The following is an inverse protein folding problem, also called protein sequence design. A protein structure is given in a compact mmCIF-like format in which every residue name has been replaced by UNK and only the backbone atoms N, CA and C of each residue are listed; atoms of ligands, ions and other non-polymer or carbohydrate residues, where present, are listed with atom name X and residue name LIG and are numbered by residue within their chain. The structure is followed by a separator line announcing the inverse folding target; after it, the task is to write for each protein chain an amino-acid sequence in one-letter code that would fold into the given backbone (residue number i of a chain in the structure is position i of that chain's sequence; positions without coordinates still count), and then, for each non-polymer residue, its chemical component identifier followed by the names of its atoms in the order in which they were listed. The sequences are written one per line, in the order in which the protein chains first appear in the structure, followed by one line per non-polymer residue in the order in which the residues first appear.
data_IF_543767777067
#
_entry.id   IF_543767777067
#
_cell.length_a   1.000
_cell.length_b   1.000
_cell.length_c   1.000
_cell.angle_alpha   90.00
_cell.angle_beta   90.00
_cell.angle_gamma   90.00
#
_symmetry.space_group_name_H-M   'P 1'
#
loop_
_entity.id
_entity.type
_entity.pdbx_description
1 polymer ?
#
# COMPACT_ATOMS: atom_id res chain seq x y z
N UNK A 1 33.14 -39.24 -28.45
CA UNK A 1 31.97 -39.52 -29.12
C UNK A 1 30.41 -39.50 -28.19
N UNK A 2 30.33 -40.00 -27.00
CA UNK A 2 29.22 -40.53 -26.58
C UNK A 2 29.49 -39.02 -25.17
N UNK A 3 30.28 -38.74 -24.56
CA UNK A 3 30.68 -37.39 -24.04
C UNK A 3 30.34 -36.31 -24.38
N UNK A 4 30.00 -35.92 -26.12
CA UNK A 4 29.77 -35.15 -26.23
C UNK A 4 28.38 -35.12 -26.31
N UNK A 5 27.57 -36.53 -26.83
CA UNK A 5 26.11 -35.93 -26.82
C UNK A 5 25.64 -36.12 -25.48
N UNK A 6 25.98 -36.60 -24.36
CA UNK A 6 26.14 -36.36 -22.92
C UNK A 6 25.87 -34.83 -22.50
N UNK A 7 27.52 -33.82 -23.22
CA UNK A 7 27.05 -32.56 -22.92
C UNK A 7 25.80 -32.22 -23.83
N UNK A 8 25.24 -32.53 -24.80
CA UNK A 8 24.58 -31.52 -25.57
C UNK A 8 22.79 -31.88 -24.51
N UNK A 9 23.07 -33.18 -24.27
CA UNK A 9 21.53 -33.70 -23.76
C UNK A 9 21.24 -32.45 -22.53
N UNK A 10 22.99 -32.54 -21.70
CA UNK A 10 22.73 -31.62 -20.44
C UNK A 10 22.37 -30.36 -20.86
N UNK A 11 22.79 -29.84 -21.85
CA UNK A 11 22.51 -28.58 -22.04
C UNK A 11 21.14 -28.16 -22.28
N UNK A 12 20.17 -28.87 -23.30
CA UNK A 12 18.94 -28.96 -23.16
C UNK A 12 18.19 -29.09 -22.40
N UNK A 13 18.42 -29.76 -21.39
CA UNK A 13 17.84 -30.12 -20.15
C UNK A 13 18.08 -28.60 -19.24
N UNK A 14 19.22 -28.40 -18.89
CA UNK A 14 19.96 -26.88 -18.44
C UNK A 14 18.27 -25.86 -18.74
N UNK A 15 18.57 -25.88 -20.01
CA UNK A 15 17.84 -24.94 -21.28
C UNK A 15 16.39 -25.26 -20.49
N UNK A 16 15.97 -25.83 -20.84
CA UNK A 16 14.47 -26.46 -20.19
C UNK A 16 14.31 -26.04 -18.96
N UNK A 17 15.24 -26.10 -18.27
CA UNK A 17 14.50 -25.95 -16.81
C UNK A 17 14.90 -24.92 -16.17
N UNK A 18 15.31 -23.73 -16.79
CA UNK A 18 16.02 -22.44 -16.73
C UNK A 18 14.47 -21.83 -17.42
N UNK A 19 13.78 -22.26 -18.23
CA UNK A 19 12.57 -21.96 -19.05
C UNK A 19 11.53 -22.22 -17.56
N UNK A 20 11.51 -23.49 -17.53
CA UNK A 20 10.51 -24.04 -16.37
C UNK A 20 10.57 -22.98 -15.09
N UNK A 21 11.96 -22.80 -14.61
CA UNK A 21 12.25 -21.59 -13.68
C UNK A 21 11.42 -20.17 -14.06
N UNK A 22 11.83 -19.71 -15.16
CA UNK A 22 11.31 -18.05 -14.83
C UNK A 22 9.61 -18.33 -15.26
N UNK A 23 9.42 -19.07 -15.65
CA UNK A 23 7.80 -19.51 -15.62
C UNK A 23 6.77 -19.50 -14.39
N UNK A 24 7.69 -20.41 -13.37
CA UNK A 24 6.85 -20.47 -12.31
C UNK A 24 7.61 -18.42 -11.48
N UNK A 25 8.65 -17.68 -11.60
CA UNK A 25 8.73 -17.08 -11.09
C UNK A 25 7.62 -16.33 -11.03
N UNK A 26 7.10 -16.01 -12.75
CA UNK A 26 6.18 -15.44 -13.22
C UNK A 26 5.08 -15.52 -12.22
N UNK A 27 4.29 -16.83 -11.68
CA UNK A 27 3.29 -17.13 -11.82
C UNK A 27 3.47 -16.73 -10.07
N UNK A 28 4.49 -17.04 -9.73
CA UNK A 28 4.57 -16.83 -8.15
C UNK A 28 4.26 -15.44 -7.87
N UNK A 29 5.11 -14.13 -8.60
CA UNK A 29 4.81 -13.05 -9.00
C UNK A 29 3.65 -12.14 -9.07
N UNK A 30 2.85 -13.10 -9.62
CA UNK A 30 1.05 -12.74 -10.19
C UNK A 30 0.60 -13.30 -8.94
N UNK A 31 0.89 -14.36 -8.34
CA UNK A 31 0.26 -14.61 -6.68
C UNK A 31 0.15 -13.41 -5.82
N UNK A 32 1.48 -13.54 -5.23
CA UNK A 32 1.55 -12.12 -4.42
C UNK A 32 1.02 -10.73 -4.86
N UNK A 33 1.28 -10.21 -6.40
CA UNK A 33 0.56 -9.28 -6.87
C UNK A 33 -1.15 -8.99 -6.29
N UNK A 34 -1.35 -10.67 -6.58
CA UNK A 34 -3.42 -10.63 -6.28
C UNK A 34 -3.57 -10.49 -4.54
N UNK A 35 -2.48 -10.92 -3.82
CA UNK A 35 -3.14 -10.83 -2.59
C UNK A 35 -2.38 -9.72 -2.22
N UNK A 36 -1.32 -9.01 -2.61
CA UNK A 36 -1.64 -7.31 -2.17
C UNK A 36 -2.45 -6.59 -2.68
N UNK A 37 -3.35 -7.10 -4.12
CA UNK A 37 -4.20 -6.45 -4.54
C UNK A 37 -5.21 -6.54 -3.58
N UNK A 38 -6.04 -7.72 -2.78
CA UNK A 38 -6.58 -7.72 -2.06
C UNK A 38 -6.63 -7.35 -0.78
N UNK A 39 -5.78 -6.91 -0.48
CA UNK A 39 -5.55 -6.75 1.34
C UNK A 39 -5.84 -4.87 0.52
N UNK A 40 -5.22 -4.07 -0.39
CA UNK A 40 -5.54 -3.00 -0.52
C UNK A 40 -6.96 -2.72 -0.82
N UNK A 41 -7.80 -3.53 -2.07
CA UNK A 41 -9.09 -3.61 -1.95
C UNK A 41 -9.97 -3.60 -0.92
N UNK A 42 -9.39 -4.59 0.63
CA UNK A 42 -10.05 -4.09 1.97
C UNK A 42 -9.64 -2.92 2.13
N UNK A 43 -8.68 -2.24 2.64
CA UNK A 43 -8.11 -0.90 2.96
C UNK A 43 -9.07 0.07 2.65
N UNK A 44 -9.22 0.03 1.17
CA UNK A 44 -10.16 0.93 0.12
C UNK A 44 -11.38 0.94 1.03
N UNK A 45 -11.98 -0.31 0.74
CA UNK A 45 -13.37 -0.33 1.80
C UNK A 45 -13.13 0.09 3.34
N UNK A 46 -12.65 0.27 3.49
CA UNK A 46 -12.44 0.57 5.30
C UNK A 46 -12.32 2.31 5.40
N UNK A 47 -11.14 2.49 4.46
CA UNK A 47 -11.25 4.40 4.06
C UNK A 47 -12.74 5.13 3.66
N UNK A 48 -13.42 4.15 2.74
CA UNK A 48 -14.52 4.47 2.62
C UNK A 48 -15.68 4.49 3.08
N UNK A 49 -15.37 4.02 3.88
CA UNK A 49 -16.63 3.69 4.85
C UNK A 49 -16.27 4.88 6.30
N UNK A 50 -15.45 4.77 6.38
CA UNK A 50 -14.89 6.24 7.34
C UNK A 50 -15.00 7.14 7.02
N UNK A 51 -15.11 7.78 5.20
CA UNK A 51 -15.22 8.83 4.66
C UNK A 51 -16.89 8.95 4.71
N UNK A 52 -17.78 7.61 4.38
CA UNK A 52 -19.21 8.12 4.36
C UNK A 52 -19.34 8.25 6.10
N UNK A 53 -18.86 7.92 6.97
CA UNK A 53 -19.23 7.85 8.41
C UNK A 53 -18.71 9.45 8.94
N UNK A 54 -18.09 9.91 8.78
CA UNK A 54 -17.43 11.38 8.63
C UNK A 54 -17.79 12.89 8.29
N UNK A 55 -18.89 12.08 6.63
CA UNK A 55 -19.75 12.90 6.27
C UNK A 55 -21.20 13.09 6.86
N UNK A 56 -21.48 11.65 7.28
CA UNK A 56 -22.49 11.96 8.24
C UNK A 56 -22.40 12.67 9.40
N UNK A 57 -21.77 12.50 10.31
CA UNK A 57 -21.28 13.35 11.58
C UNK A 57 -21.53 14.85 10.85
N UNK A 58 -20.77 14.92 10.05
CA UNK A 58 -20.13 16.90 9.24
C UNK A 58 -21.56 17.37 8.32
N UNK A 59 -22.63 16.42 8.43
CA UNK A 59 -23.61 16.91 7.45
C UNK A 59 -24.39 18.47 8.25
N UNK A 60 -24.58 19.03 6.91
CA UNK A 60 -25.56 20.02 7.64
C UNK A 60 -26.49 20.15 8.40
N UNK A 61 -27.23 19.23 7.80
CA UNK A 61 -28.46 18.58 8.93
C UNK A 61 -28.46 18.67 9.97
N UNK A 62 -26.86 17.55 10.35
CA UNK A 62 -26.96 17.43 11.93
C UNK A 62 -25.96 18.85 12.62
N UNK A 63 -25.21 19.66 11.68
CA UNK A 63 -24.42 21.06 12.31
C UNK A 63 -25.71 21.76 12.90
N UNK A 64 -26.62 22.14 11.85
CA UNK A 64 -27.64 22.94 12.36
C UNK A 64 -28.40 22.40 13.14
N UNK A 65 -28.87 20.80 13.52
CA UNK A 65 -29.39 20.29 15.04
C UNK A 65 -28.63 20.21 15.66
N UNK A 66 -27.14 21.02 16.09
CA UNK A 66 -26.38 20.71 16.89
C UNK A 66 -26.49 22.57 17.03
N UNK A 67 -26.24 23.23 16.31
CA UNK A 67 -26.76 24.99 16.16
C UNK A 67 -27.73 25.20 17.34
N UNK A 68 -29.26 24.45 16.76
CA UNK A 68 -30.33 24.85 17.96
C UNK A 68 -30.27 24.26 19.19
N UNK A 69 -29.27 23.86 19.53
CA UNK A 69 -29.13 23.21 20.46
C UNK A 69 -28.06 23.69 21.75
N UNK A 70 -27.36 24.34 20.87
CA UNK A 70 -26.20 25.13 21.53
C UNK A 70 -26.51 26.58 21.66
N UNK A 71 -27.68 27.47 21.15
CA UNK A 71 -28.36 28.36 21.28
C UNK A 71 -27.40 29.25 20.21
N UNK A 72 -27.30 30.66 20.13
CA UNK A 72 -27.15 32.05 19.48
C UNK A 72 -25.97 31.92 19.35
N UNK A 73 -25.13 30.95 18.28
CA UNK A 73 -24.13 31.08 17.69
C UNK A 73 -23.42 32.17 17.08
N UNK A 74 -22.90 32.81 16.92
CA UNK A 74 -21.93 33.84 15.69
C UNK A 74 -21.27 33.20 15.22
N UNK A 75 -21.07 33.55 13.39
CA UNK A 75 -20.68 33.39 12.69
C UNK A 75 -19.00 33.45 13.23
N UNK A 76 -18.44 32.45 13.19
CA UNK A 76 -16.53 32.82 13.09
C UNK A 76 -16.34 32.88 11.80
N UNK A 77 -15.72 34.05 11.62
CA UNK A 77 -15.59 35.08 10.50
C UNK A 77 -13.88 34.78 11.15
N UNK A 78 -13.14 33.79 10.34
CA UNK A 78 -11.64 34.16 10.33
C UNK A 78 -11.24 34.49 9.37
N UNK A 79 -10.67 35.71 9.78
CA UNK A 79 -9.72 36.35 8.04
C UNK A 79 -9.00 34.88 7.43
N UNK A 80 -8.22 35.13 6.52
CA UNK A 80 -8.03 34.12 5.76
C UNK A 80 -6.37 34.02 5.86
N UNK A 81 -6.19 33.04 6.78
CA UNK A 81 -4.56 32.55 7.25
C UNK A 81 -4.28 32.46 5.84
N UNK A 82 -2.96 32.68 5.72
CA UNK A 82 -1.83 32.36 4.73
C UNK A 82 -1.42 30.56 4.83
N UNK A 83 -1.39 29.93 3.73
CA UNK A 83 -1.25 28.29 4.05
C UNK A 83 -0.73 28.26 5.32
N UNK A 84 -0.90 27.35 6.15
CA UNK A 84 0.14 26.83 7.13
C UNK A 84 1.54 25.95 6.21
N UNK A 85 2.54 25.97 6.99
CA UNK A 85 3.60 25.84 6.53
C UNK A 85 3.65 24.69 7.33
N UNK A 86 3.15 23.19 6.86
CA UNK A 86 3.24 22.11 7.47
C UNK A 86 4.67 21.86 6.98
N UNK A 87 5.37 21.70 7.41
CA UNK A 87 6.09 21.16 8.02
C UNK A 87 6.01 19.54 7.39
N UNK A 88 7.06 18.79 6.48
CA UNK A 88 6.53 17.61 5.78
C UNK A 88 6.46 16.53 7.17
N UNK A 89 5.05 16.06 6.92
CA UNK A 89 5.42 14.81 8.01
C UNK A 89 6.36 14.10 8.10
N UNK A 90 7.18 14.52 9.16
CA UNK A 90 8.11 13.45 9.53
C UNK A 90 8.21 12.16 8.96
N UNK A 91 9.10 11.53 7.77
CA UNK A 91 9.25 10.46 7.44
C UNK A 91 10.11 9.35 8.66
N UNK A 92 9.64 9.43 9.88
CA UNK A 92 9.89 8.69 10.85
C UNK A 92 9.32 7.36 10.49
N UNK A 93 8.65 7.02 9.69
CA UNK A 93 8.11 5.17 9.36
C UNK A 93 8.68 4.83 8.15
N UNK A 94 9.93 5.35 7.54
CA UNK A 94 11.11 5.03 6.53
C UNK A 94 12.11 4.29 7.39
N UNK A 95 12.18 3.45 7.11
CA UNK A 95 13.63 2.64 7.37
C UNK A 95 13.76 2.41 9.07
N UNK A 96 12.60 1.36 9.56
CA UNK A 96 13.68 0.44 10.03
C UNK A 96 14.67 -0.60 9.59
N UNK A 97 16.24 -0.36 10.19
CA UNK A 97 16.65 -1.69 9.56
C UNK A 97 16.91 -2.65 9.96
N UNK A 98 15.88 -3.48 9.39
CA UNK A 98 16.09 -4.85 9.83
C UNK A 98 17.68 -5.73 9.73
N UNK A 99 18.01 -5.49 10.23
CA UNK A 99 18.88 -6.96 10.54
C UNK A 99 20.31 -7.01 9.54
N UNK A 100 20.99 -6.26 9.17
CA UNK A 100 22.34 -6.49 8.37
C UNK A 100 22.80 -7.28 9.56
N UNK A 101 22.92 -9.30 8.63
CA UNK A 101 23.46 -10.39 9.41
C UNK A 101 25.14 -10.33 8.76
N UNK A 102 25.49 -9.41 9.16
CA UNK A 102 26.99 -9.71 9.84
C UNK A 102 27.56 -11.36 9.85
N UNK A 103 27.40 -12.21 9.27
CA UNK A 103 28.07 -13.43 9.61
C UNK A 103 29.15 -13.63 8.24
N UNK A 104 30.65 -12.71 8.61
CA UNK A 104 31.78 -13.50 7.21
C UNK A 104 32.64 -14.14 8.85
N UNK A 105 32.87 -15.41 8.26
CA UNK A 105 34.01 -16.00 8.48
C UNK A 105 34.02 -17.22 8.43
#
# INVERSE_FOLDING_TARGET
MLYKLALLVLAIAATGAGLLTVRQQRLEAVHDMAEALDRAAVLEREVWRMRIEAARLTSPEHAQQLLVQIGETRPVVTPWHEPLNVAPPNTRFATSPSHQRDDSL
#
